data_IF_605821916010
#
_entry.id   IF_605821916010
#
_cell.length_a   1.000
_cell.length_b   1.000
_cell.length_c   1.000
_cell.angle_alpha   90.00
_cell.angle_beta   90.00
_cell.angle_gamma   90.00
#
_symmetry.space_group_name_H-M   'P 1'
#
loop_
_entity.id
_entity.type
_entity.pdbx_description
1 polymer ?
#
# COMPACT_ATOMS: atom_id res chain seq x y z
N UNK A 1 -20.15 -6.74 -0.45
CA UNK A 1 -18.95 -7.16 -1.58
C UNK A 1 -18.00 -6.48 -1.25
N UNK A 2 -17.23 -6.67 -0.73
CA UNK A 2 -15.81 -5.40 -0.91
C UNK A 2 -15.67 -5.17 -2.49
N UNK A 3 -15.21 -4.09 -2.70
CA UNK A 3 -15.29 -3.90 -4.45
C UNK A 3 -13.64 -3.42 -4.38
N UNK A 4 -13.13 -4.46 -5.03
CA UNK A 4 -11.55 -4.56 -4.80
C UNK A 4 -11.21 -3.96 -6.46
N UNK A 5 -10.24 -3.07 -6.48
CA UNK A 5 -9.39 -3.39 -7.63
C UNK A 5 -8.19 -3.09 -8.34
N UNK A 6 -7.35 -2.96 -9.44
CA UNK A 6 -6.33 -3.14 -9.55
C UNK A 6 -5.48 -2.49 -9.20
N UNK A 7 -4.67 -3.04 -8.41
CA UNK A 7 -3.93 -2.47 -7.59
C UNK A 7 -4.29 -1.86 -6.15
N UNK A 8 -4.97 -2.41 -5.57
CA UNK A 8 -5.11 -3.05 -4.57
C UNK A 8 -3.99 -3.87 -3.83
N UNK A 9 -4.29 -3.47 -2.18
CA UNK A 9 -3.15 -4.23 -1.19
C UNK A 9 -4.23 -5.44 -0.62
N UNK A 10 -3.85 -6.55 -0.77
CA UNK A 10 -4.71 -7.88 -0.31
C UNK A 10 -4.18 -8.62 0.40
N UNK A 11 -4.67 -9.52 1.13
CA UNK A 11 -3.97 -10.93 1.79
C UNK A 11 -4.79 -12.05 1.37
N UNK A 12 -4.48 -13.08 1.46
CA UNK A 12 -4.78 -14.47 1.06
C UNK A 12 -5.27 -14.97 2.33
N UNK A 13 -6.33 -15.76 2.53
CA UNK A 13 -7.09 -16.19 4.07
C UNK A 13 -5.55 -17.37 4.63
N UNK A 14 -5.66 -18.25 4.05
CA UNK A 14 -4.75 -19.75 4.24
C UNK A 14 -3.28 -19.31 3.67
N UNK A 15 -3.06 -18.25 3.38
CA UNK A 15 -1.15 -17.85 3.11
C UNK A 15 -0.28 -18.71 4.10
N UNK A 16 0.18 -19.85 3.52
CA UNK A 16 1.72 -20.60 3.50
C UNK A 16 2.46 -20.31 2.71
N UNK A 17 3.72 -19.75 3.27
CA UNK A 17 4.99 -19.23 2.94
C UNK A 17 5.57 -20.30 2.38
N UNK A 18 5.93 -20.21 1.57
CA UNK A 18 7.14 -21.63 1.11
C UNK A 18 8.04 -21.19 1.11
N UNK A 19 8.98 -22.89 1.76
CA UNK A 19 10.18 -22.77 1.91
C UNK A 19 11.23 -22.63 1.39
N UNK A 20 10.92 -21.79 -0.32
CA UNK A 20 12.02 -22.10 -1.09
C UNK A 20 12.47 -20.96 -0.94
N UNK A 21 14.45 -21.24 -1.33
CA UNK A 21 15.51 -20.95 -0.53
C UNK A 21 15.74 -19.63 -1.09
N UNK A 22 15.42 -18.78 -1.70
CA UNK A 22 15.91 -17.40 -2.40
C UNK A 22 14.71 -15.85 -1.73
N UNK A 23 14.20 -15.61 -1.16
CA UNK A 23 13.30 -14.50 -0.72
C UNK A 23 12.96 -14.65 0.37
N UNK A 24 13.14 -14.89 2.08
CA UNK A 24 12.19 -14.58 3.14
C UNK A 24 10.92 -13.72 2.24
N UNK A 25 9.92 -14.10 2.73
CA UNK A 25 8.87 -13.29 3.25
C UNK A 25 7.36 -13.81 4.18
N UNK A 26 7.95 -13.84 4.91
CA UNK A 26 6.37 -14.39 6.16
C UNK A 26 5.42 -13.22 5.68
N UNK A 27 5.60 -12.44 4.67
CA UNK A 27 4.18 -11.54 4.54
C UNK A 27 3.51 -11.81 3.69
N UNK A 28 2.34 -11.87 4.18
CA UNK A 28 1.11 -11.92 3.65
C UNK A 28 0.58 -10.70 2.93
N UNK A 29 0.94 -10.21 2.01
CA UNK A 29 0.66 -8.77 1.20
C UNK A 29 0.98 -8.94 0.27
N UNK A 30 0.21 -8.80 -0.71
CA UNK A 30 0.22 -8.69 -1.95
C UNK A 30 -1.03 -7.61 -2.79
N UNK A 31 -0.59 -7.07 -4.10
CA UNK A 31 -0.66 -6.13 -4.92
C UNK A 31 -1.35 -6.84 -5.94
N UNK A 32 -3.06 -6.36 -6.02
CA UNK A 32 -3.78 -7.11 -7.51
C UNK A 32 -3.28 -6.02 -8.80
N UNK A 33 -2.54 -6.75 -9.35
CA UNK A 33 -2.06 -6.59 -10.73
C UNK A 33 -2.90 -6.64 -11.90
N UNK A 34 -3.72 -7.67 -12.22
CA UNK A 34 -4.79 -8.16 -13.50
C UNK A 34 -6.21 -8.87 -12.77
N UNK A 35 -7.27 -8.80 -13.32
CA UNK A 35 -8.24 -9.71 -12.56
C UNK A 35 -9.02 -10.00 -13.98
N UNK A 36 -8.93 -11.45 -14.24
CA UNK A 36 -9.42 -12.00 -15.04
C UNK A 36 -10.14 -13.48 -15.16
N UNK A 37 -10.85 -13.95 -15.61
CA UNK A 37 -11.66 -15.10 -15.27
C UNK A 37 -11.76 -15.44 -13.80
N UNK A 38 -12.27 -14.11 -13.53
CA UNK A 38 -13.60 -14.28 -11.81
C UNK A 38 -11.84 -15.02 -10.72
N UNK A 39 -10.47 -14.54 -11.09
CA UNK A 39 -9.16 -14.59 -10.80
C UNK A 39 -8.47 -13.21 -10.31
N UNK A 40 -7.85 -13.32 -9.39
CA UNK A 40 -7.08 -11.86 -9.17
C UNK A 40 -5.89 -12.49 -9.84
N UNK A 41 -4.91 -11.96 -10.58
CA UNK A 41 -3.50 -11.40 -10.73
C UNK A 41 -2.87 -10.93 -9.21
N UNK A 42 -2.04 -11.47 -8.89
CA UNK A 42 -1.51 -10.67 -7.67
C UNK A 42 0.39 -10.47 -7.54
N UNK A 43 0.22 -9.46 -7.45
CA UNK A 43 2.31 -8.87 -7.39
C UNK A 43 2.86 -10.35 -6.96
N UNK A 44 4.41 -10.33 -7.10
CA UNK A 44 4.92 -11.74 -6.95
C UNK A 44 4.45 -12.82 -7.24
N UNK A 45 5.57 -13.52 -8.25
CA UNK A 45 5.72 -15.10 -8.87
C UNK A 45 4.02 -14.95 -9.38
N UNK A 46 3.33 -14.07 -9.78
CA UNK A 46 1.92 -13.98 -10.56
C UNK A 46 0.87 -15.12 -9.94
N UNK A 47 0.85 -14.88 -9.02
CA UNK A 47 -0.25 -15.71 -8.07
C UNK A 47 -1.49 -15.70 -8.21
N UNK A 48 -2.11 -16.32 -8.73
CA UNK A 48 -3.90 -16.24 -9.14
C UNK A 48 -4.51 -17.00 -7.79
N UNK A 49 -5.27 -15.93 -7.18
CA UNK A 49 -6.72 -16.07 -6.14
C UNK A 49 -7.56 -16.16 -6.62
N UNK A 50 -8.67 -16.66 -6.11
CA UNK A 50 -10.29 -16.47 -6.60
C UNK A 50 -10.17 -15.39 -5.27
N UNK A 51 -11.83 -14.89 -5.38
CA UNK A 51 -11.77 -13.76 -4.78
C UNK A 51 -12.05 -14.32 -3.03
N UNK A 52 -12.76 -15.68 -2.98
CA UNK A 52 -12.56 -16.30 -1.36
C UNK A 52 -11.77 -16.38 -0.56
N UNK A 53 -10.56 -16.57 -1.90
CA UNK A 53 -9.32 -17.22 -0.88
C UNK A 53 -8.82 -15.84 -0.56
N UNK A 54 -9.00 -14.38 -1.31
CA UNK A 54 -8.60 -12.86 -0.51
C UNK A 54 -9.15 -12.90 0.89
N UNK A 55 -8.78 -11.60 1.30
CA UNK A 55 -9.44 -10.73 2.57
C UNK A 55 -8.89 -9.23 2.63
N UNK A 56 -9.39 -8.38 2.91
CA UNK A 56 -8.80 -7.25 3.40
C UNK A 56 -7.73 -7.14 4.13
N UNK A 57 -6.89 -6.40 4.01
CA UNK A 57 -5.84 -5.90 5.46
C UNK A 57 -6.45 -5.17 5.86
N UNK A 58 -6.80 -5.59 7.36
CA UNK A 58 -7.46 -4.50 8.21
C UNK A 58 -5.92 -4.09 8.58
N UNK A 59 -6.46 -2.37 9.60
CA UNK A 59 -5.73 -1.37 9.64
C UNK A 59 -5.70 -1.60 11.15
N UNK A 60 -4.56 -2.12 11.34
CA UNK A 60 -4.14 -2.56 12.75
C UNK A 60 -2.84 -2.31 13.62
N UNK A 61 -1.96 -1.87 12.61
CA UNK A 61 -0.39 -1.65 12.72
C UNK A 61 0.54 -3.64 12.90
N UNK A 62 -0.32 -4.43 13.14
CA UNK A 62 0.03 -6.25 12.44
C UNK A 62 -0.11 -6.47 11.22
N UNK A 63 -1.27 -6.27 10.45
CA UNK A 63 -0.98 -6.79 9.89
C UNK A 63 -0.73 -6.02 8.47
N UNK A 64 -0.87 -4.49 8.80
CA UNK A 64 -0.52 -3.15 7.73
C UNK A 64 0.85 -3.07 8.07
N UNK A 65 1.88 -3.80 8.87
CA UNK A 65 2.63 -3.24 9.39
C UNK A 65 3.69 -2.85 8.31
N UNK A 66 3.85 -3.65 7.37
CA UNK A 66 5.03 -3.56 6.11
C UNK A 66 4.71 -2.76 4.93
N UNK A 67 3.38 -1.68 5.33
CA UNK A 67 3.05 -0.99 4.05
C UNK A 67 3.50 0.63 4.83
N UNK A 68 4.26 1.42 4.08
CA UNK A 68 4.80 2.41 3.36
C UNK A 68 4.23 3.30 2.94
N UNK A 69 3.92 4.82 3.12
CA UNK A 69 4.20 5.79 2.38
C UNK A 69 5.26 6.33 1.29
N UNK A 70 4.78 6.06 0.14
CA UNK A 70 6.14 6.60 -0.54
C UNK A 70 5.67 8.07 -1.12
N UNK A 71 5.62 9.40 -0.63
CA UNK A 71 5.53 10.23 -0.92
C UNK A 71 5.42 10.67 -2.82
N UNK A 72 5.06 11.29 -3.47
CA UNK A 72 5.61 12.30 -4.82
C UNK A 72 6.07 13.26 -4.50
N UNK A 73 7.51 13.22 -5.01
CA UNK A 73 8.38 14.04 -4.01
C UNK A 73 8.42 14.64 -5.68
N UNK A 74 7.67 15.89 -5.64
CA UNK A 74 7.87 17.03 -6.92
C UNK A 74 9.35 17.42 -7.03
N UNK A 75 9.95 17.11 -8.03
CA UNK A 75 11.80 17.30 -8.21
C UNK A 75 11.92 18.64 -7.66
N UNK A 76 13.12 18.88 -7.18
CA UNK A 76 13.92 19.93 -6.75
C UNK A 76 14.08 20.74 -7.34
N UNK A 77 13.86 21.77 -7.42
CA UNK A 77 14.72 22.96 -8.76
C UNK A 77 16.30 22.81 -8.26
N UNK A 78 17.17 22.32 -9.01
CA UNK A 78 18.40 21.88 -8.88
C UNK A 78 18.87 22.95 -9.75
N UNK A 79 19.94 23.90 -9.41
CA UNK A 79 20.61 24.98 -9.87
C UNK A 79 21.85 24.46 -10.63
N UNK A 80 22.17 24.70 -11.47
CA UNK A 80 23.60 24.45 -12.43
C UNK A 80 24.74 24.59 -11.07
N UNK A 81 25.38 22.88 -10.74
CA UNK A 81 26.51 22.67 -10.09
C UNK A 81 25.90 22.21 -8.38
N UNK A 82 24.59 22.51 -8.38
CA UNK A 82 24.36 21.94 -6.75
C UNK A 82 24.19 20.48 -6.97
N UNK A 83 24.72 19.40 -6.22
CA UNK A 83 24.62 17.99 -5.90
C UNK A 83 23.11 17.48 -5.95
N UNK A 84 22.52 16.81 -7.09
CA UNK A 84 21.54 15.69 -6.57
C UNK A 84 20.66 15.72 -5.23
N UNK A 85 19.64 16.45 -4.46
CA UNK A 85 19.35 15.77 -3.30
C UNK A 85 19.13 14.30 -3.75
N UNK A 86 19.69 14.00 -2.07
CA UNK A 86 19.63 12.52 -2.09
C UNK A 86 18.75 11.95 -1.23
N UNK A 87 17.04 11.87 -1.72
CA UNK A 87 15.70 11.40 -1.32
C UNK A 87 16.06 9.88 -0.64
N UNK A 88 16.03 10.42 0.77
CA UNK A 88 16.19 8.62 1.27
C UNK A 88 14.35 8.32 1.25
N UNK A 89 14.13 7.35 1.27
CA UNK A 89 12.98 6.47 1.11
C UNK A 89 12.78 6.47 2.45
N UNK A 90 11.49 7.06 3.36
CA UNK A 90 10.74 6.25 4.62
C UNK A 90 10.19 5.66 4.67
N UNK A 91 10.61 4.53 5.52
CA UNK A 91 9.96 3.06 5.70
C UNK A 91 8.93 2.94 7.05
N UNK A 92 9.18 4.36 7.25
CA UNK A 92 7.89 4.38 8.65
C UNK A 92 6.48 3.81 8.36
N UNK A 93 5.99 3.14 9.12
CA UNK A 93 4.38 2.78 9.30
C UNK A 93 3.35 4.14 8.34
N UNK A 94 2.97 4.21 7.38
CA UNK A 94 2.40 4.90 6.41
C UNK A 94 1.30 6.03 7.44
N UNK A 95 0.68 5.32 8.60
CA UNK A 95 -0.19 6.00 9.33
C UNK A 95 0.63 7.09 9.81
N UNK A 96 1.82 6.56 10.80
CA UNK A 96 2.50 7.70 11.24
C UNK A 96 3.42 8.86 10.51
N UNK A 97 3.69 8.67 9.38
CA UNK A 97 3.75 9.20 7.87
C UNK A 97 2.70 10.12 7.74
N UNK A 98 1.36 9.68 8.07
CA UNK A 98 0.04 10.82 7.19
C UNK A 98 -0.52 11.46 8.71
N UNK A 99 0.35 11.76 9.75
CA UNK A 99 -0.12 12.10 10.95
C UNK A 99 0.48 13.62 10.33
N UNK A 100 1.64 13.76 9.91
CA UNK A 100 2.54 14.56 8.77
C UNK A 100 1.87 15.65 7.93
N UNK A 101 1.06 14.47 6.66
CA UNK A 101 1.01 14.85 5.61
C UNK A 101 -0.17 15.50 6.09
N UNK A 102 -0.36 17.14 5.70
CA UNK A 102 -1.98 17.77 5.60
C UNK A 102 -2.23 18.01 4.09
N UNK A 103 -3.58 18.05 4.25
CA UNK A 103 -4.39 18.68 3.41
C UNK A 103 -5.38 19.88 3.72
N UNK A 104 -5.32 20.72 3.12
CA UNK A 104 -6.47 21.50 3.91
C UNK A 104 -5.83 21.87 5.43
N UNK A 105 -6.94 21.92 6.08
CA UNK A 105 -6.79 21.62 7.48
C UNK A 105 -6.66 20.38 8.24
N UNK A 106 -6.59 18.89 7.56
CA UNK A 106 -6.47 17.95 8.46
C UNK A 106 -5.56 17.18 8.09
N UNK A 107 -4.92 16.58 8.98
CA UNK A 107 -4.00 15.60 8.81
C UNK A 107 -4.74 14.26 7.80
N UNK A 108 -3.79 14.28 7.03
CA UNK A 108 -4.47 12.36 6.08
C UNK A 108 -4.74 11.83 7.26
N UNK A 109 -4.28 11.01 8.30
CA UNK A 109 -4.51 10.66 9.64
C UNK A 109 -6.16 10.74 10.01
N UNK A 110 -6.24 12.37 10.56
CA UNK A 110 -7.21 12.76 10.27
C UNK A 110 -8.79 12.41 9.28
N UNK A 111 -8.31 12.80 8.61
CA UNK A 111 -9.08 12.33 7.20
C UNK A 111 -9.89 10.56 7.47
N UNK A 112 -8.35 9.86 7.22
CA UNK A 112 -9.04 8.36 7.80
C UNK A 112 -9.55 8.18 8.66
N UNK A 113 -9.57 8.36 9.86
CA UNK A 113 -10.35 8.48 10.77
C UNK A 113 -11.76 8.82 10.81
N UNK A 114 -11.53 9.82 10.53
CA UNK A 114 -13.25 11.01 10.14
C UNK A 114 -14.29 10.35 9.57
N UNK A 115 -13.12 8.98 8.74
CA UNK A 115 -14.27 8.70 7.14
C UNK A 115 -14.31 6.95 7.69
N UNK A 116 -14.00 6.97 9.16
CA UNK A 116 -13.99 4.89 9.79
C UNK A 116 -13.33 4.34 8.62
N UNK A 117 -12.08 4.48 8.06
CA UNK A 117 -11.45 3.08 7.38
C UNK A 117 -10.98 2.27 8.01
N UNK A 118 -11.39 1.02 7.70
CA UNK A 118 -10.82 -0.20 8.32
C UNK A 118 -10.11 -0.83 7.76
N UNK A 119 -9.81 -0.62 6.60
CA UNK A 119 -9.29 -1.96 5.65
C UNK A 119 -8.69 -0.95 4.56
N UNK A 120 -7.14 -1.25 4.47
CA UNK A 120 -5.90 -0.46 3.69
C UNK A 120 -6.50 -0.19 2.24
N UNK A 121 -7.38 -1.05 1.51
CA UNK A 121 -7.89 -0.75 0.22
C UNK A 121 -9.17 0.50 0.17
N UNK A 122 -9.77 0.37 1.61
CA UNK A 122 -10.61 2.20 1.70
C UNK A 122 -9.51 3.18 1.87
N UNK A 123 -8.68 3.15 2.08
CA UNK A 123 -7.37 3.52 2.24
C UNK A 123 -6.86 4.40 1.08
N UNK A 124 -6.52 3.49 0.07
CA UNK A 124 -6.44 3.69 -0.93
C UNK A 124 -6.92 3.90 -1.90
N UNK A 125 -8.43 3.93 -2.05
CA UNK A 125 -9.80 4.67 -2.56
C UNK A 125 -10.04 6.07 -2.58
N UNK A 126 -9.56 5.86 -0.87
CA UNK A 126 -10.11 7.32 -0.76
C UNK A 126 -8.82 8.53 -0.88
N UNK A 127 -7.48 7.99 -1.03
CA UNK A 127 -6.29 9.03 -1.49
C UNK A 127 -6.49 8.77 -2.39
N UNK A 128 -7.16 7.86 -3.79
CA UNK A 128 -6.82 8.27 -5.05
C UNK A 128 -7.79 8.89 -5.49
N UNK A 129 -9.09 8.89 -4.77
CA UNK A 129 -10.47 9.94 -5.20
C UNK A 129 -10.09 11.34 -4.88
N UNK A 130 -9.76 11.57 -3.66
CA UNK A 130 -8.75 12.99 -3.14
C UNK A 130 -7.85 12.97 -4.10
N UNK A 131 -6.29 12.58 -4.06
CA UNK A 131 -5.05 12.62 -4.09
C UNK A 131 -4.82 12.60 -5.54
N UNK A 132 -5.69 11.71 -6.23
CA UNK A 132 -5.08 11.02 -8.09
C UNK A 132 -4.47 9.83 -8.10
N UNK A 133 -3.82 9.52 -6.12
CA UNK A 133 -2.11 8.61 -6.44
C UNK A 133 -2.76 8.26 -4.92
N UNK A 134 -2.64 7.34 -4.49
CA UNK A 134 -2.64 5.92 -3.04
C UNK A 134 -1.37 6.53 -2.37
N UNK A 135 -0.37 6.18 -3.45
CA UNK A 135 1.16 5.75 -3.13
C UNK A 135 1.76 4.95 -1.92
N UNK A 136 0.80 3.89 -1.72
CA UNK A 136 1.17 3.28 -0.62
C UNK A 136 2.13 2.00 -1.20
N UNK A 137 2.97 1.56 -0.27
CA UNK A 137 3.52 0.59 -0.90
C UNK A 137 3.95 -0.47 -0.02
N UNK A 138 4.36 -1.73 -0.40
CA UNK A 138 5.13 -2.58 0.48
C UNK A 138 6.20 -3.07 0.54
N UNK A 139 6.82 -2.76 1.58
CA UNK A 139 8.12 -2.98 1.70
C UNK A 139 8.98 -3.42 0.92
N UNK A 140 10.38 -3.79 0.52
CA UNK A 140 10.78 -4.65 -0.45
C UNK A 140 12.26 -4.82 0.08
N UNK A 141 12.14 -6.33 0.75
CA UNK A 141 13.51 -7.22 1.45
C UNK A 141 14.51 -7.91 0.77
#
# INVERSE_FOLDING_TARGET
>A
MENYIIGDIIRIRNYCSSNSTRVKKEINLFKIVDFAEECFTLDYYKIKAHYEDIEPVPINKIDDKEIYYDPVVAGSFILPGDPAPVIRKDYSYYLDHFQRCRFKNNSYYELIRNNNLKYVHEVQHYLLDTFKHDNLRIKDF
#
